data_IF_285561829149
#
_entry.id   IF_285561829149
#
_cell.length_a   1.000
_cell.length_b   1.000
_cell.length_c   1.000
_cell.angle_alpha   90.00
_cell.angle_beta   90.00
_cell.angle_gamma   90.00
#
_symmetry.space_group_name_H-M   'P 1'
#
loop_
_entity.id
_entity.type
_entity.pdbx_description
1 polymer ?
#
# COMPACT_ATOMS: atom_id res chain seq x y z
N UNK A 1 -7.22 10.03 -9.36
CA UNK A 1 -7.46 10.73 -8.11
C UNK A 1 -8.16 11.01 -7.14
N UNK A 2 -8.14 11.87 -6.21
CA UNK A 2 -8.33 11.13 -4.76
C UNK A 2 -9.93 12.00 -4.77
N UNK A 3 -11.26 11.77 -4.23
CA UNK A 3 -12.13 12.57 -4.08
C UNK A 3 -11.62 13.73 -2.69
N UNK A 4 -12.61 14.51 -2.23
CA UNK A 4 -12.74 15.45 -1.04
C UNK A 4 -13.56 14.78 -0.56
N UNK A 5 -13.35 14.41 0.96
CA UNK A 5 -14.02 13.58 1.51
C UNK A 5 -13.69 14.87 2.56
N UNK A 6 -15.17 14.58 3.59
CA UNK A 6 -15.36 15.28 5.47
C UNK A 6 -14.77 14.16 5.81
N UNK A 7 -13.86 14.84 7.03
CA UNK A 7 -13.10 13.59 7.69
C UNK A 7 -13.95 12.55 8.64
N UNK A 8 -15.33 13.17 9.02
CA UNK A 8 -16.09 12.05 9.65
C UNK A 8 -16.52 10.99 8.99
N UNK A 9 -16.87 11.25 7.50
CA UNK A 9 -17.10 10.35 6.49
C UNK A 9 -16.10 9.70 6.08
N UNK A 10 -14.89 10.17 6.04
CA UNK A 10 -13.82 8.86 5.99
C UNK A 10 -13.68 8.31 7.30
N UNK A 11 -14.14 8.66 7.83
CA UNK A 11 -13.90 7.56 9.82
C UNK A 11 -15.19 6.53 9.50
N UNK A 12 -16.09 7.24 9.21
CA UNK A 12 -16.95 6.23 8.96
C UNK A 12 -17.18 5.22 7.92
N UNK A 13 -16.72 5.29 6.53
CA UNK A 13 -16.13 4.31 6.10
C UNK A 13 -15.06 3.47 6.34
N UNK A 14 -13.89 4.36 6.84
CA UNK A 14 -12.37 3.26 7.21
C UNK A 14 -12.98 1.90 7.71
N UNK A 15 -12.11 0.59 7.65
CA UNK A 15 -12.01 -0.21 8.17
C UNK A 15 -11.62 -0.43 9.46
N UNK A 16 -10.72 0.64 9.62
CA UNK A 16 -10.11 0.94 10.83
C UNK A 16 -9.88 2.04 11.03
N UNK A 17 -9.34 2.72 12.31
CA UNK A 17 -8.91 4.16 12.53
C UNK A 17 -7.46 4.03 13.62
N UNK A 18 -6.22 4.40 13.50
CA UNK A 18 -5.41 4.57 14.17
C UNK A 18 -4.91 5.58 14.37
N UNK A 19 -4.28 5.77 15.57
CA UNK A 19 -3.10 6.80 16.17
C UNK A 19 -1.68 5.72 16.14
N UNK A 20 -0.92 5.96 14.91
CA UNK A 20 0.26 4.91 15.16
C UNK A 20 1.52 5.73 14.53
N UNK A 21 2.90 5.29 14.61
CA UNK A 21 4.13 5.95 14.61
C UNK A 21 4.65 4.87 13.65
N UNK A 22 5.34 5.35 12.62
CA UNK A 22 6.05 4.58 11.42
C UNK A 22 7.62 4.01 12.20
N UNK A 23 7.23 3.25 12.34
CA UNK A 23 8.73 2.40 12.81
C UNK A 23 10.00 1.79 12.19
N UNK A 24 9.38 1.51 10.98
CA UNK A 24 10.12 0.81 9.61
C UNK A 24 9.42 1.00 8.53
N UNK A 25 10.18 1.01 7.45
CA UNK A 25 9.66 1.50 5.97
C UNK A 25 10.71 0.23 5.30
N UNK A 26 10.10 -0.68 4.52
CA UNK A 26 10.47 -1.90 3.31
C UNK A 26 9.68 -1.73 1.95
N UNK A 27 10.53 -1.73 1.06
CA UNK A 27 10.24 -1.36 0.06
C UNK A 27 10.42 -2.82 -1.14
N UNK A 28 9.34 -3.62 -1.17
CA UNK A 28 9.33 -5.09 -1.72
C UNK A 28 9.29 -4.71 -3.24
N UNK A 29 10.45 -5.11 -4.13
CA UNK A 29 9.70 -5.18 -5.66
C UNK A 29 9.24 -6.18 -6.13
N UNK A 30 8.20 -5.94 -6.83
CA UNK A 30 7.42 -6.89 -7.49
C UNK A 30 8.28 -7.93 -7.95
N UNK A 31 7.76 -9.59 -8.22
CA UNK A 31 8.34 -10.23 -8.99
C UNK A 31 7.77 -9.67 -10.35
N UNK A 32 9.14 -9.80 -11.05
CA UNK A 32 8.88 -9.62 -13.12
C UNK A 32 8.11 -10.76 -13.53
N UNK A 33 6.81 -10.16 -14.20
CA UNK A 33 6.25 -11.22 -14.50
C UNK A 33 6.39 -11.97 -15.22
N UNK A 34 5.78 -13.55 -15.15
CA UNK A 34 6.13 -14.35 -15.94
C UNK A 34 5.54 -14.67 -17.09
N UNK A 35 6.22 -14.01 -18.03
CA UNK A 35 5.37 -13.81 -19.35
C UNK A 35 5.58 -15.11 -19.64
N UNK A 36 4.54 -15.53 -19.91
CA UNK A 36 3.95 -17.02 -20.34
C UNK A 36 4.92 -17.35 -22.09
N UNK A 37 5.98 -17.82 -21.96
CA UNK A 37 6.99 -18.31 -23.79
C UNK A 37 5.69 -18.93 -24.56
N UNK A 38 4.82 -17.84 -25.33
CA UNK A 38 4.09 -18.38 -26.24
C UNK A 38 5.18 -17.55 -27.53
N UNK A 39 5.19 -18.88 -28.67
CA UNK A 39 5.71 -18.12 -29.92
C UNK A 39 4.91 -16.88 -30.17
N UNK A 40 6.19 -15.98 -30.59
CA UNK A 40 4.98 -15.09 -30.70
C UNK A 40 5.62 -14.70 -32.30
N UNK A 41 4.65 -15.09 -32.82
CA UNK A 41 5.05 -15.28 -34.86
C UNK A 41 4.81 -13.68 -35.36
N UNK A 42 4.48 -13.20 -34.85
CA UNK A 42 3.84 -11.96 -35.51
C UNK A 42 4.57 -9.91 -34.62
N UNK A 43 5.04 -10.09 -34.02
CA UNK A 43 5.77 -9.49 -32.53
C UNK A 43 4.69 -8.18 -31.91
N UNK A 44 3.56 -9.44 -32.11
CA UNK A 44 2.45 -8.44 -30.67
C UNK A 44 2.78 -8.98 -29.07
N UNK A 45 3.55 -9.90 -28.85
CA UNK A 45 3.58 -9.99 -27.57
C UNK A 45 4.92 -8.97 -26.89
N UNK A 46 5.48 -8.69 -27.78
CA UNK A 46 6.52 -7.32 -27.18
C UNK A 46 5.35 -6.29 -26.52
N UNK A 47 4.59 -5.56 -26.94
CA UNK A 47 3.45 -4.69 -26.68
C UNK A 47 2.70 -5.17 -25.48
N UNK A 48 2.70 -6.33 -25.46
CA UNK A 48 1.64 -6.91 -24.20
C UNK A 48 2.61 -7.37 -22.87
N UNK A 49 3.56 -7.87 -23.38
CA UNK A 49 4.84 -8.19 -22.04
C UNK A 49 4.95 -6.52 -21.51
N UNK A 50 5.54 -5.55 -22.42
CA UNK A 50 6.03 -3.92 -22.00
C UNK A 50 4.74 -3.65 -21.01
N UNK A 51 3.37 -3.77 -21.74
CA UNK A 51 2.44 -3.25 -21.49
C UNK A 51 1.81 -3.55 -19.57
N UNK A 52 2.06 -5.10 -19.56
CA UNK A 52 2.07 -5.71 -18.63
C UNK A 52 3.39 -5.99 -17.57
N UNK A 53 4.71 -6.10 -17.77
CA UNK A 53 5.54 -6.03 -17.09
C UNK A 53 6.06 -5.02 -16.67
N UNK A 54 5.78 -3.41 -16.94
CA UNK A 54 6.56 -2.00 -16.59
C UNK A 54 5.48 -1.99 -15.26
N UNK A 55 4.50 -2.80 -14.55
CA UNK A 55 3.50 -1.33 -13.93
C UNK A 55 3.31 -2.53 -12.65
N UNK A 56 4.23 -3.40 -12.32
CA UNK A 56 4.41 -3.60 -11.08
C UNK A 56 5.52 -3.06 -10.56
N UNK A 57 5.94 -1.57 -9.56
CA UNK A 57 7.09 -1.19 -9.62
C UNK A 57 7.47 -2.14 -7.91
N UNK A 58 6.70 -1.92 -7.08
CA UNK A 58 7.08 -2.20 -5.62
C UNK A 58 6.15 -2.19 -4.98
N UNK A 59 5.87 -2.80 -3.74
CA UNK A 59 4.80 -2.59 -2.62
C UNK A 59 5.43 -2.11 -1.46
N UNK A 60 5.31 -0.95 -0.77
CA UNK A 60 5.87 -0.11 0.42
C UNK A 60 5.06 -1.09 1.63
N UNK A 61 5.96 -1.02 2.59
CA UNK A 61 5.69 -1.85 3.85
C UNK A 61 5.78 -1.36 5.12
N UNK A 62 4.95 -0.22 4.94
CA UNK A 62 5.18 0.16 6.86
C UNK A 62 4.70 -0.22 8.38
N UNK A 63 5.84 -0.60 8.61
CA UNK A 63 5.48 -0.98 10.06
C UNK A 63 5.53 0.21 11.37
N UNK A 64 3.69 -0.23 11.65
CA UNK A 64 3.03 1.04 12.45
C UNK A 64 3.31 0.59 13.58
N UNK A 65 3.39 1.10 15.44
CA UNK A 65 3.49 1.03 16.22
C UNK A 65 2.02 1.88 16.79
N UNK A 66 0.98 0.70 17.13
CA UNK A 66 -0.20 1.82 17.29
C UNK A 66 -0.29 1.95 18.70
N UNK A 67 -0.60 3.39 18.72
CA UNK A 67 0.06 4.44 19.79
C UNK A 67 -1.98 4.96 20.26
N UNK A 68 -2.85 4.65 19.36
CA UNK A 68 -4.24 5.09 19.92
C UNK A 68 -5.35 3.84 19.19
N UNK A 69 -5.90 3.56 19.15
CA UNK A 69 -7.32 2.59 18.25
C UNK A 69 -8.23 3.16 18.38
N UNK A 70 -8.62 3.66 17.22
CA UNK A 70 -10.00 4.77 17.50
C UNK A 70 -11.70 3.66 17.01
N UNK A 71 -11.01 2.82 16.29
CA UNK A 71 -12.06 1.75 15.04
C UNK A 71 -11.36 0.81 14.84
N UNK A 72 -11.68 -0.46 14.83
CA UNK A 72 -11.37 -1.63 14.26
C UNK A 72 -10.89 -2.75 14.94
N UNK A 73 -10.42 -3.84 15.07
CA UNK A 73 -10.21 -5.21 15.27
C UNK A 73 -9.26 -4.97 17.13
N UNK A 74 -9.90 -5.53 17.97
CA UNK A 74 -9.25 -5.02 19.38
C UNK A 74 -8.03 -5.70 19.36
N UNK A 75 -7.68 -6.95 18.71
CA UNK A 75 -6.71 -7.81 19.31
C UNK A 75 -5.76 -7.55 18.24
N UNK A 76 -5.71 -7.68 16.85
CA UNK A 76 -5.28 -7.30 16.12
C UNK A 76 -4.49 -5.62 15.98
N UNK A 77 -4.97 -4.24 16.72
CA UNK A 77 -5.30 -2.60 16.50
C UNK A 77 -4.63 -2.78 17.99
N UNK A 78 -4.34 -3.68 19.35
CA UNK A 78 -3.58 -3.43 20.55
C UNK A 78 -2.99 -2.20 20.57
N UNK A 79 -3.13 -1.10 21.55
CA UNK A 79 -1.85 -0.44 21.74
C UNK A 79 -0.17 -1.24 21.87
N UNK A 80 0.93 -0.18 21.56
CA UNK A 80 1.84 -0.58 21.07
C UNK A 80 2.28 -1.92 19.96
N UNK A 81 1.28 -2.71 19.68
CA UNK A 81 1.36 -3.69 18.72
C UNK A 81 2.37 -2.95 17.77
N UNK A 82 2.96 -3.86 16.88
CA UNK A 82 3.46 -3.72 15.58
C UNK A 82 2.15 -4.25 14.11
N UNK A 83 1.95 -3.47 13.45
CA UNK A 83 1.10 -3.76 12.46
C UNK A 83 1.94 -2.95 10.91
N UNK A 84 1.41 -4.21 10.07
CA UNK A 84 2.42 -3.85 8.65
C UNK A 84 0.68 -3.00 7.78
N UNK A 85 1.40 -2.21 7.64
CA UNK A 85 0.23 -1.06 6.51
C UNK A 85 0.69 -1.21 4.94
N UNK A 86 0.36 -1.98 4.58
CA UNK A 86 0.80 -2.31 3.00
C UNK A 86 0.15 -1.13 2.09
N UNK A 87 0.74 -0.41 1.62
CA UNK A 87 0.57 0.65 0.23
C UNK A 87 0.74 0.02 -0.84
N UNK A 88 -0.58 -0.24 -1.87
CA UNK A 88 -1.19 -1.18 -3.07
C UNK A 88 0.22 -0.78 -3.77
N UNK A 89 0.50 -1.72 -4.58
CA UNK A 89 1.60 -1.70 -5.84
C UNK A 89 1.54 -0.78 -6.16
N UNK A 90 2.63 0.47 -6.30
CA UNK A 90 3.01 1.78 -6.52
C UNK A 90 3.60 1.51 -8.16
N UNK A 91 3.48 2.35 -9.26
CA UNK A 91 3.64 2.85 -10.39
C UNK A 91 4.13 4.34 -10.29
N UNK A 92 4.51 5.06 -10.92
CA UNK A 92 5.03 5.92 -10.49
C UNK A 92 3.70 7.14 -11.08
N UNK A 93 2.01 6.33 -11.53
CA UNK A 93 0.92 6.51 -11.34
C UNK A 93 -0.06 6.31 -10.15
N UNK A 94 0.67 5.19 -9.43
CA UNK A 94 -0.33 5.05 -7.90
C UNK A 94 -0.26 5.90 -6.90
N UNK A 95 -1.92 6.22 -6.80
CA UNK A 95 -2.11 6.74 -5.63
C UNK A 95 -1.18 6.12 -4.09
N UNK A 96 -0.35 6.94 -3.70
CA UNK A 96 0.47 6.60 -2.51
C UNK A 96 0.32 7.42 -1.79
N UNK A 97 0.44 7.52 -0.20
CA UNK A 97 1.18 8.34 0.27
C UNK A 97 1.87 7.74 0.90
N UNK A 98 2.97 8.58 1.08
CA UNK A 98 4.47 8.52 1.79
C UNK A 98 4.05 8.82 3.44
N UNK A 99 4.45 7.96 3.99
CA UNK A 99 4.73 7.90 5.45
C UNK A 99 6.32 8.17 5.75
N UNK A 100 6.50 9.05 6.74
CA UNK A 100 8.05 8.89 7.40
C UNK A 100 8.13 7.99 8.48
N UNK A 101 9.61 7.80 8.61
CA UNK A 101 9.85 7.11 10.10
C UNK A 101 10.19 7.87 11.14
N UNK A 102 9.78 7.61 12.06
CA UNK A 102 9.25 8.26 13.77
C UNK A 102 8.02 9.04 13.70
N UNK A 103 7.21 9.07 12.96
CA UNK A 103 6.46 10.33 12.46
C UNK A 103 5.29 9.20 13.15
N UNK A 104 3.91 10.16 13.56
CA UNK A 104 2.89 9.53 14.38
C UNK A 104 1.76 10.11 13.45
N UNK A 105 0.74 9.20 12.75
CA UNK A 105 -0.08 9.66 11.48
C UNK A 105 -1.83 9.31 12.17
N UNK A 106 -2.57 9.56 12.03
CA UNK A 106 -3.91 9.21 12.21
C UNK A 106 -4.11 8.70 10.86
N UNK A 107 -4.08 7.21 10.78
CA UNK A 107 -4.26 6.10 9.53
C UNK A 107 -5.77 5.38 9.45
N UNK A 108 -6.21 5.60 8.49
CA UNK A 108 -7.93 4.94 7.87
C UNK A 108 -7.75 4.80 6.71
#
# INVERSE_FOLDING_TARGET
MCRLQHPQEAYCEADFVILGRVTDVEKVEAPSPIIPEYNDYDGTNQEYAYRYSSRLYSKIIYTVEVEERYKGDHYYLAPMARVPITSRYVSDYCIHVPLYMNYSYIIM
#
